data_IF_920567426724
#
_entry.id   IF_920567426724
#
_cell.length_a   1.000
_cell.length_b   1.000
_cell.length_c   1.000
_cell.angle_alpha   90.00
_cell.angle_beta   90.00
_cell.angle_gamma   90.00
#
_symmetry.space_group_name_H-M   'P 1'
#
loop_
_entity.id
_entity.type
_entity.pdbx_description
1 polymer ?
#
# COMPACT_ATOMS: atom_id res chain seq x y z
N UNK A 1 16.89 -11.23 4.66
CA UNK A 1 15.62 -11.22 3.76
C UNK A 1 16.10 -9.67 3.19
N UNK A 2 15.30 -9.81 2.04
CA UNK A 2 15.27 -8.76 1.13
C UNK A 2 14.24 -7.99 1.12
N UNK A 3 14.37 -6.79 1.19
CA UNK A 3 13.53 -5.33 1.46
C UNK A 3 12.73 -5.04 -0.12
N UNK A 4 11.58 -5.30 0.02
CA UNK A 4 10.68 -5.06 -1.01
C UNK A 4 9.45 -3.99 -1.21
N UNK A 5 9.33 -2.86 -2.19
CA UNK A 5 8.69 -2.04 -2.32
C UNK A 5 7.63 -2.17 -2.77
N UNK A 6 6.36 -2.30 -2.66
CA UNK A 6 5.03 -2.36 -2.89
C UNK A 6 4.17 -1.10 -3.74
N UNK A 7 4.24 -0.86 -4.50
CA UNK A 7 3.19 0.25 -4.84
C UNK A 7 1.67 -0.36 -5.02
N UNK A 8 1.17 0.40 -4.39
CA UNK A 8 -0.80 0.35 -4.83
C UNK A 8 -1.21 1.72 -5.24
N UNK A 9 -1.44 2.09 -6.79
CA UNK A 9 -2.10 2.45 -7.50
C UNK A 9 -3.72 2.84 -7.16
N UNK A 10 -3.86 4.16 -7.26
CA UNK A 10 -5.57 4.24 -7.00
C UNK A 10 -5.53 5.44 -8.36
N UNK A 11 -7.06 5.52 -8.39
CA UNK A 11 -7.68 6.82 -9.32
C UNK A 11 -7.34 8.06 -8.17
N UNK A 12 -7.73 9.04 -8.69
CA UNK A 12 -7.54 10.33 -8.40
C UNK A 12 -9.33 10.62 -8.15
N UNK A 13 -10.08 9.97 -7.20
CA UNK A 13 -11.52 9.91 -6.73
C UNK A 13 -11.43 9.52 -5.65
N UNK A 14 -11.84 10.63 -4.96
CA UNK A 14 -12.14 10.36 -3.29
C UNK A 14 -12.62 8.81 -2.66
N UNK A 15 -13.32 8.32 -3.67
CA UNK A 15 -14.04 6.78 -2.95
C UNK A 15 -12.77 5.61 -3.56
N UNK A 16 -11.76 5.87 -4.68
CA UNK A 16 -10.68 4.97 -4.69
C UNK A 16 -9.45 5.44 -4.03
N UNK A 17 -9.25 6.78 -3.27
CA UNK A 17 -8.35 6.67 -2.36
C UNK A 17 -9.06 5.78 -1.12
N UNK A 18 -10.49 6.32 -0.63
CA UNK A 18 -11.01 5.35 0.24
C UNK A 18 -10.96 3.93 0.42
N UNK A 19 -11.02 3.20 -0.74
CA UNK A 19 -11.10 2.21 -1.15
C UNK A 19 -9.72 1.22 -0.98
N UNK A 20 -8.62 1.78 -1.66
CA UNK A 20 -7.25 1.73 -1.15
C UNK A 20 -7.31 1.48 0.59
N UNK A 21 -7.66 2.79 1.28
CA UNK A 21 -7.39 2.55 2.47
C UNK A 21 -8.47 1.63 3.30
N UNK A 22 -9.22 1.00 2.66
CA UNK A 22 -10.34 -0.49 3.20
C UNK A 22 -9.31 -1.34 2.92
N UNK A 23 -9.36 -1.27 1.56
CA UNK A 23 -8.45 -3.00 1.29
C UNK A 23 -7.21 -3.07 2.44
N UNK A 24 -6.09 -2.21 2.96
CA UNK A 24 -5.00 -2.33 4.08
C UNK A 24 -5.83 -2.50 5.18
N UNK A 25 -6.96 -2.24 6.16
CA UNK A 25 -7.77 -2.33 7.12
C UNK A 25 -8.27 -3.77 7.06
N UNK A 26 -8.59 -4.25 6.00
CA UNK A 26 -9.27 -5.96 5.78
C UNK A 26 -7.76 -6.58 5.66
N UNK A 27 -7.21 -6.02 4.92
CA UNK A 27 -5.70 -7.28 5.05
C UNK A 27 -5.12 -7.31 6.41
N UNK A 28 -5.03 -5.93 6.99
CA UNK A 28 -4.86 -5.71 8.48
C UNK A 28 -4.27 -4.36 8.49
N UNK A 29 -4.87 -4.31 9.74
CA UNK A 29 -4.52 -2.61 10.34
C UNK A 29 -3.16 -2.32 10.62
N UNK A 30 -2.12 -2.91 10.36
CA UNK A 30 -0.83 -2.45 10.55
C UNK A 30 -0.10 -2.27 9.24
N UNK A 31 -1.28 -2.46 8.11
CA UNK A 31 -0.48 -2.31 6.65
C UNK A 31 -1.16 -0.43 6.28
N UNK A 32 -2.39 -0.40 7.10
CA UNK A 32 -2.75 0.73 6.85
C UNK A 32 -2.07 1.97 7.81
N UNK A 33 -1.57 1.71 8.74
CA UNK A 33 -0.83 2.40 10.06
C UNK A 33 0.74 2.79 9.76
N UNK A 34 1.33 1.31 8.63
CA UNK A 34 2.75 1.45 8.30
C UNK A 34 2.80 1.84 6.41
N UNK A 35 1.88 1.96 6.05
CA UNK A 35 1.70 2.81 4.67
C UNK A 35 2.56 4.36 4.59
N UNK A 36 2.82 4.44 3.69
CA UNK A 36 2.93 5.64 3.27
C UNK A 36 2.08 6.05 2.17
N UNK A 37 1.45 7.35 1.91
CA UNK A 37 0.34 7.72 1.80
C UNK A 37 0.89 9.14 0.54
N UNK A 38 0.49 8.68 -0.78
CA UNK A 38 0.78 9.83 -1.32
C UNK A 38 -0.50 10.85 -1.89
N UNK A 39 -1.56 10.41 -1.70
CA UNK A 39 -2.81 11.13 -2.33
C UNK A 39 -3.06 12.64 -1.44
N UNK A 40 -2.30 12.57 -0.31
CA UNK A 40 -2.38 14.39 0.11
C UNK A 40 -1.42 15.37 -0.47
N UNK A 41 -0.49 15.14 -1.49
CA UNK A 41 0.24 15.47 -1.96
C UNK A 41 -0.20 15.18 -3.57
N UNK A 42 -1.19 14.81 -4.13
CA UNK A 42 -1.84 14.66 -5.24
C UNK A 42 -1.33 13.31 -6.36
N UNK A 43 -0.58 12.26 -5.45
CA UNK A 43 0.28 11.58 -5.67
C UNK A 43 -0.82 10.72 -5.29
N UNK A 44 -1.63 9.56 -6.32
CA UNK A 44 -2.47 8.61 -6.44
C UNK A 44 -1.83 7.27 -6.17
N UNK A 45 -1.06 7.02 -5.08
CA UNK A 45 -0.03 5.41 -4.76
C UNK A 45 -0.28 6.15 -3.46
N UNK A 46 0.12 4.52 -2.74
CA UNK A 46 -0.01 4.40 -1.45
C UNK A 46 1.62 3.27 -1.08
N UNK A 47 2.33 3.19 -0.36
CA UNK A 47 3.44 1.99 -0.56
C UNK A 47 3.70 1.59 0.65
N UNK A 48 4.25 0.46 0.82
CA UNK A 48 4.68 -0.61 1.85
C UNK A 48 5.93 -1.07 1.41
N UNK A 49 6.85 -1.16 2.84
CA UNK A 49 7.89 -1.44 2.54
C UNK A 49 8.05 -3.00 3.07
N UNK A 50 8.26 -4.35 2.97
CA UNK A 50 8.33 -5.42 3.12
C UNK A 50 9.62 -6.47 3.06
N UNK A 51 9.59 -6.83 4.38
CA UNK A 51 10.86 -7.81 4.25
C UNK A 51 10.55 -9.40 4.45
N UNK A 52 11.02 -9.84 3.12
CA UNK A 52 10.44 -11.19 2.61
C UNK A 52 11.72 -11.91 2.47
N UNK A 53 12.08 -13.10 2.56
CA UNK A 53 12.85 -14.19 1.31
C UNK A 53 12.61 -13.75 -0.25
N UNK A 54 11.68 -13.49 -0.90
CA UNK A 54 11.52 -13.54 -2.41
C UNK A 54 10.80 -12.20 -2.67
N UNK A 55 10.51 -12.11 -4.18
CA UNK A 55 9.32 -11.44 -4.60
C UNK A 55 8.29 -11.81 -4.97
N UNK A 56 8.13 -13.02 -4.83
CA UNK A 56 7.11 -14.25 -5.02
C UNK A 56 5.95 -14.12 -3.62
N UNK A 57 6.90 -13.98 -2.57
CA UNK A 57 6.37 -13.96 -0.97
C UNK A 57 5.98 -12.49 -0.90
N UNK A 58 7.06 -11.55 -1.83
CA UNK A 58 6.11 -10.47 -1.42
C UNK A 58 4.79 -9.88 -2.57
N UNK A 59 4.30 -10.90 -3.19
CA UNK A 59 3.63 -10.61 -4.14
C UNK A 59 2.05 -11.12 -3.44
N UNK A 60 1.99 -11.36 -2.57
CA UNK A 60 1.36 -12.92 -1.82
C UNK A 60 0.77 -14.08 -2.39
#
# INVERSE_FOLDING_TARGET
>A
MARFLIEVPHDNQAAECARAAEIFLRTGSHFLTRAEWGCMDGEHRAWIIVEVGSRDEARG
#
